data_IF_119765065287
#
_entry.id   IF_119765065287
#
_cell.length_a   1.000
_cell.length_b   1.000
_cell.length_c   1.000
_cell.angle_alpha   90.00
_cell.angle_beta   90.00
_cell.angle_gamma   90.00
#
_symmetry.space_group_name_H-M   'P 1'
#
loop_
_entity.id
_entity.type
_entity.pdbx_description
1 polymer ?
#
# COMPACT_ATOMS: atom_id res chain seq x y z
N UNK A 1 14.96 2.79 -0.65
CA UNK A 1 15.38 2.05 -1.44
C UNK A 1 14.25 1.67 -2.61
N UNK A 2 14.37 2.70 -3.92
CA UNK A 2 13.12 2.89 -5.12
C UNK A 2 12.86 1.47 -5.43
N UNK A 3 13.89 0.51 -5.66
CA UNK A 3 14.02 -0.76 -6.26
C UNK A 3 12.58 -1.93 -5.49
N UNK A 4 13.33 -1.81 -4.36
CA UNK A 4 12.65 -2.73 -3.00
C UNK A 4 11.49 -2.70 -3.20
N UNK A 5 10.64 -1.20 -2.87
CA UNK A 5 9.84 -0.58 -2.83
C UNK A 5 8.67 -1.24 -4.01
N UNK A 6 9.09 -0.63 -5.26
CA UNK A 6 8.39 -1.43 -6.07
C UNK A 6 8.55 -2.78 -6.08
N UNK A 7 9.53 -3.30 -6.14
CA UNK A 7 8.95 -5.11 -6.07
C UNK A 7 8.16 -5.56 -4.93
N UNK A 8 8.12 -4.73 -3.73
CA UNK A 8 7.01 -5.29 -2.57
C UNK A 8 5.43 -4.83 -3.14
N UNK A 9 5.39 -3.55 -3.49
CA UNK A 9 4.20 -3.29 -4.11
C UNK A 9 3.57 -4.18 -5.29
N UNK A 10 3.91 -4.43 -6.10
CA UNK A 10 3.80 -5.87 -7.30
C UNK A 10 3.56 -7.12 -6.36
N UNK A 11 4.04 -7.37 -5.54
CA UNK A 11 4.40 -8.82 -5.25
C UNK A 11 3.73 -10.24 -5.51
N UNK A 12 1.76 -9.39 -5.39
CA UNK A 12 0.69 -10.33 -5.00
C UNK A 12 0.67 -10.55 -6.69
N UNK A 13 0.79 -9.70 -7.54
CA UNK A 13 0.47 -9.79 -8.78
C UNK A 13 1.56 -10.53 -9.83
N UNK A 14 3.09 -10.40 -9.74
CA UNK A 14 3.94 -10.86 -10.30
C UNK A 14 4.43 -11.81 -9.50
N UNK A 15 4.14 -12.39 -8.23
CA UNK A 15 4.33 -13.62 -7.55
C UNK A 15 3.87 -15.16 -8.39
N UNK A 16 2.78 -14.23 -9.22
CA UNK A 16 1.98 -15.88 -10.38
C UNK A 16 2.43 -15.93 -11.41
N UNK A 17 4.06 -14.97 -11.97
CA UNK A 17 4.73 -15.35 -12.62
C UNK A 17 5.45 -16.32 -12.69
N UNK A 18 5.84 -17.21 -13.98
CA UNK A 18 6.97 -18.43 -14.08
C UNK A 18 8.23 -17.96 -13.69
N UNK A 19 8.75 -19.08 -12.78
CA UNK A 19 10.14 -19.45 -11.77
C UNK A 19 10.92 -19.04 -13.24
N UNK A 20 11.25 -19.00 -14.27
CA UNK A 20 12.07 -17.94 -15.12
C UNK A 20 12.13 -16.41 -14.80
N UNK A 21 10.80 -16.08 -14.84
CA UNK A 21 10.22 -14.61 -14.28
C UNK A 21 10.93 -14.21 -13.15
N UNK A 22 10.58 -14.70 -12.23
CA UNK A 22 11.08 -14.94 -10.80
C UNK A 22 12.76 -14.43 -10.46
N UNK A 23 13.19 -15.91 -11.31
CA UNK A 23 14.83 -15.85 -10.86
C UNK A 23 15.19 -14.22 -11.63
N UNK A 24 14.84 -13.55 -12.38
CA UNK A 24 15.46 -12.69 -13.28
C UNK A 24 15.53 -11.29 -12.11
N UNK A 25 14.18 -10.94 -11.28
CA UNK A 25 14.11 -10.20 -10.03
C UNK A 25 14.70 -10.53 -8.60
N UNK A 26 15.29 -11.75 -8.64
CA UNK A 26 16.29 -12.15 -7.74
C UNK A 26 17.39 -11.72 -7.91
N UNK A 27 18.06 -11.94 -9.12
CA UNK A 27 19.48 -11.24 -9.56
C UNK A 27 19.54 -9.60 -9.25
N UNK A 28 18.60 -9.16 -9.61
CA UNK A 28 18.12 -7.45 -9.35
C UNK A 28 18.51 -6.98 -8.08
N UNK A 29 17.33 -8.13 -7.64
CA UNK A 29 17.68 -7.99 -5.97
C UNK A 29 18.76 -7.91 -5.00
N UNK A 30 19.92 -8.98 -5.68
CA UNK A 30 20.82 -9.91 -4.93
C UNK A 30 21.75 -8.18 -5.64
N UNK A 31 22.22 -7.72 -6.93
CA UNK A 31 22.90 -6.74 -7.19
C UNK A 31 22.54 -5.33 -6.55
N UNK A 32 21.49 -5.28 -6.43
CA UNK A 32 20.96 -4.04 -5.43
C UNK A 32 21.17 -4.28 -3.57
N UNK A 33 21.47 -5.32 -3.03
CA UNK A 33 22.55 -5.57 -2.04
C UNK A 33 23.66 -5.12 -1.95
N UNK A 34 24.06 -5.78 -2.91
CA UNK A 34 25.83 -5.95 -3.45
C UNK A 34 26.14 -4.18 -3.66
N UNK A 35 25.54 -3.64 -4.32
CA UNK A 35 25.93 -1.86 -4.26
C UNK A 35 25.54 -1.41 -2.84
N UNK A 36 24.49 -2.13 -2.12
CA UNK A 36 24.31 -1.14 -1.19
C UNK A 36 24.88 -1.59 0.21
N UNK A 37 25.95 -2.80 0.41
CA UNK A 37 27.01 -2.88 0.99
C UNK A 37 27.96 -2.88 0.89
N UNK A 38 28.30 -2.58 -0.49
CA UNK A 38 29.85 -2.50 -0.88
C UNK A 38 30.45 -4.14 -1.20
N UNK A 39 29.54 -4.99 -0.72
CA UNK A 39 30.02 -6.77 -0.83
C UNK A 39 30.66 -6.66 -2.45
N UNK A 40 31.77 -7.83 -2.09
CA UNK A 40 32.16 -8.37 -3.74
C UNK A 40 30.82 -8.92 -4.75
N UNK A 41 31.65 -8.58 -6.18
CA UNK A 41 30.32 -9.44 -7.25
C UNK A 41 30.21 -11.27 -6.95
N UNK A 42 31.35 -11.46 -6.42
CA UNK A 42 30.66 -12.95 -5.81
C UNK A 42 30.63 -13.29 -4.51
N UNK A 43 30.56 -12.30 -3.65
CA UNK A 43 29.77 -12.57 -2.64
C UNK A 43 29.20 -13.96 -2.56
N UNK A 44 28.91 -14.71 -1.12
CA UNK A 44 27.93 -15.69 -1.47
C UNK A 44 26.34 -15.00 -1.04
N UNK A 45 25.17 -15.45 -1.82
CA UNK A 45 23.58 -15.08 -1.28
C UNK A 45 23.59 -14.88 0.04
N UNK A 46 23.58 -16.06 1.06
CA UNK A 46 23.37 -16.52 1.70
C UNK A 46 24.21 -15.51 3.29
N UNK A 47 25.31 -15.06 2.57
CA UNK A 47 26.02 -14.10 3.23
C UNK A 47 25.39 -12.28 3.40
N UNK A 48 25.51 -12.30 1.76
CA UNK A 48 24.60 -11.09 1.67
C UNK A 48 23.35 -10.78 2.60
N UNK A 49 22.08 -12.00 2.44
CA UNK A 49 21.52 -11.75 3.17
C UNK A 49 21.38 -11.56 5.02
N UNK A 50 22.57 -12.01 5.33
CA UNK A 50 23.11 -11.97 6.68
C UNK A 50 23.71 -10.79 7.04
N UNK A 51 24.51 -10.22 6.28
CA UNK A 51 24.83 -8.54 5.90
C UNK A 51 23.89 -7.87 6.07
N UNK A 52 23.14 -7.58 5.18
CA UNK A 52 22.00 -7.02 4.79
C UNK A 52 20.75 -6.58 5.77
N UNK A 53 20.94 -7.90 6.49
CA UNK A 53 19.54 -7.95 7.44
C UNK A 53 18.19 -8.38 6.97
N UNK A 54 18.39 -9.25 5.58
CA UNK A 54 17.02 -8.90 4.53
C UNK A 54 17.10 -10.26 4.24
N UNK A 55 15.61 -10.80 3.97
CA UNK A 55 15.33 -12.08 3.75
C UNK A 55 15.26 -12.34 2.16
N UNK A 56 15.16 -13.20 1.65
CA UNK A 56 15.20 -13.78 0.22
C UNK A 56 13.68 -13.15 -0.32
N UNK A 57 14.07 -12.42 -1.70
CA UNK A 57 13.01 -12.16 -2.18
C UNK A 57 11.21 -13.22 -2.21
N UNK A 58 11.68 -14.29 -2.20
CA UNK A 58 10.86 -15.33 -2.16
C UNK A 58 10.22 -15.33 -0.56
N UNK A 59 10.86 -15.32 0.22
CA UNK A 59 10.55 -15.51 1.76
C UNK A 59 9.68 -13.64 2.08
N UNK A 60 10.24 -12.82 1.26
CA UNK A 60 9.03 -11.65 1.51
C UNK A 60 8.23 -11.88 0.39
N UNK A 61 8.01 -12.18 -0.68
CA UNK A 61 6.80 -12.46 -1.25
C UNK A 61 5.58 -13.18 -0.79
N UNK A 62 6.06 -13.93 -0.04
CA UNK A 62 5.15 -14.85 0.75
C UNK A 62 4.81 -14.07 1.86
N UNK A 63 5.66 -13.57 2.80
CA UNK A 63 5.01 -12.60 3.89
C UNK A 63 4.54 -11.20 3.48
N UNK A 64 4.66 -10.55 2.15
CA UNK A 64 3.28 -9.60 1.76
C UNK A 64 1.79 -10.18 1.55
N UNK A 65 2.50 -11.36 0.13
CA UNK A 65 1.10 -11.72 0.06
C UNK A 65 -0.17 -12.52 1.27
N UNK A 66 0.93 -13.16 2.20
CA UNK A 66 0.52 -13.90 3.80
C UNK A 66 -0.26 -12.54 3.98
N UNK A 67 -0.07 -11.42 4.32
CA UNK A 67 -0.51 -10.07 5.23
C UNK A 67 -1.69 -9.39 4.05
N UNK A 68 -1.10 -9.69 2.96
CA UNK A 68 -2.22 -9.17 2.02
C UNK A 68 -3.79 -9.56 2.32
N UNK A 69 -3.10 -11.27 2.46
CA UNK A 69 -4.42 -11.80 2.29
C UNK A 69 -5.24 -11.81 3.50
N UNK A 70 -4.59 -11.67 4.73
CA UNK A 70 -5.04 -11.52 6.03
C UNK A 70 -6.01 -9.83 6.01
N UNK A 71 -5.47 -8.57 5.46
CA UNK A 71 -5.72 -7.54 5.24
C UNK A 71 -7.17 -7.72 4.39
N UNK A 72 -7.58 -8.23 3.71
CA UNK A 72 -8.75 -8.57 2.73
C UNK A 72 -9.83 -9.15 4.04
N UNK A 73 -9.35 -10.18 4.73
CA UNK A 73 -10.22 -10.89 4.93
C UNK A 73 -10.68 -10.23 6.12
N UNK A 74 -9.91 -8.85 6.64
CA UNK A 74 -9.99 -7.96 7.81
C UNK A 74 -10.96 -6.88 7.58
N UNK A 75 -11.27 -6.52 6.05
CA UNK A 75 -12.00 -5.78 5.67
C UNK A 75 -13.52 -6.31 5.58
N UNK A 76 -14.67 -5.53 5.89
CA UNK A 76 -15.80 -5.78 5.30
C UNK A 76 -16.21 -5.65 3.74
N UNK A 77 -16.80 -6.19 3.29
CA UNK A 77 -17.12 -5.90 1.67
C UNK A 77 -15.81 -6.13 1.09
N UNK A 78 -15.05 -6.26 0.99
CA UNK A 78 -13.50 -6.13 0.19
C UNK A 78 -13.88 -6.79 -1.15
N UNK A 79 -13.76 -5.85 -1.95
CA UNK A 79 -13.88 -6.12 -3.60
C UNK A 79 -13.45 -8.03 -4.22
N UNK A 80 -11.84 -7.98 -3.82
CA UNK A 80 -10.76 -9.00 -3.53
C UNK A 80 -11.22 -9.93 -2.80
N UNK A 81 -12.05 -10.31 -1.90
CA UNK A 81 -12.26 -11.39 -0.77
C UNK A 81 -12.21 -12.24 -1.65
N UNK A 82 -13.21 -12.54 -2.36
CA UNK A 82 -13.85 -13.86 -3.49
C UNK A 82 -12.72 -14.63 -4.32
N UNK A 83 -11.99 -13.75 -4.31
CA UNK A 83 -10.50 -14.21 -5.24
C UNK A 83 -9.58 -14.81 -4.10
N UNK A 84 -9.42 -14.07 -3.04
CA UNK A 84 -8.54 -14.64 -1.94
C UNK A 84 -8.74 -15.65 -1.12
N UNK A 85 -10.49 -15.80 -0.81
CA UNK A 85 -10.86 -16.78 0.08
C UNK A 85 -11.33 -18.07 -0.77
N UNK A 86 -11.89 -17.74 -2.10
CA UNK A 86 -12.10 -18.88 -2.61
C UNK A 86 -11.60 -19.40 -3.73
N UNK A 87 -11.01 -21.05 -3.60
CA UNK A 87 -10.53 -21.54 -4.21
C UNK A 87 -10.92 -22.20 -5.10
N UNK A 88 -11.77 -21.25 -5.86
CA UNK A 88 -11.89 -22.05 -7.38
C UNK A 88 -11.25 -22.68 -8.32
N UNK A 89 -11.86 -24.37 -8.52
CA UNK A 89 -10.81 -25.03 -9.56
C UNK A 89 -10.02 -25.23 -8.95
N UNK A 90 -9.53 -25.70 -7.42
CA UNK A 90 -8.72 -26.45 -6.38
C UNK A 90 -8.01 -27.66 -7.18
N UNK A 91 -9.49 -28.64 -7.41
CA UNK A 91 -9.01 -30.05 -8.25
C UNK A 91 -8.62 -29.65 -9.64
N UNK A 92 -8.63 -28.79 -10.09
CA UNK A 92 -8.33 -28.86 -11.94
C UNK A 92 -7.04 -28.08 -11.53
N UNK A 93 -5.93 -27.60 -10.42
CA UNK A 93 -5.10 -27.00 -10.25
C UNK A 93 -4.50 -28.16 -9.94
N UNK A 94 -4.91 -28.72 -8.98
CA UNK A 94 -4.08 -30.16 -8.21
C UNK A 94 -4.32 -30.82 -9.26
N UNK A 95 -4.75 -31.02 -10.34
CA UNK A 95 -4.33 -31.94 -11.56
C UNK A 95 -3.74 -31.49 -12.81
N UNK A 96 -3.31 -30.21 -12.58
CA UNK A 96 -2.55 -29.71 -13.81
C UNK A 96 -0.99 -28.83 -13.10
N UNK A 97 0.10 -29.79 -12.71
CA UNK A 97 0.61 -29.48 -12.00
C UNK A 97 1.99 -28.36 -12.69
N UNK A 98 1.82 -28.30 -14.19
CA UNK A 98 2.69 -27.61 -14.79
C UNK A 98 1.87 -25.66 -15.18
N UNK A 99 0.92 -25.51 -14.39
CA UNK A 99 -0.10 -24.64 -14.34
C UNK A 99 0.15 -24.04 -13.39
N UNK A 100 0.34 -22.66 -12.89
CA UNK A 100 0.96 -21.60 -11.82
C UNK A 100 0.19 -21.50 -11.04
N UNK A 101 -0.64 -22.31 -9.96
CA UNK A 101 -1.77 -22.15 -9.28
C UNK A 101 -2.01 -20.59 -9.04
N UNK A 102 -3.37 -20.68 -8.59
CA UNK A 102 -3.62 -19.31 -8.07
C UNK A 102 -2.94 -18.37 -6.81
N UNK A 103 -2.99 -17.36 -6.49
CA UNK A 103 -2.58 -16.38 -5.30
C UNK A 103 -3.45 -17.36 -4.31
N UNK A 104 -4.01 -17.38 -4.00
CA UNK A 104 -4.75 -18.21 -2.37
C UNK A 104 -4.61 -19.37 -2.44
N UNK A 105 -4.05 -20.20 -3.31
CA UNK A 105 -3.79 -21.51 -3.45
C UNK A 105 -2.01 -21.51 -2.90
N UNK A 106 -1.30 -20.46 -3.28
CA UNK A 106 -0.05 -20.72 -3.28
C UNK A 106 0.20 -19.99 -1.77
N UNK A 107 -0.49 -18.74 -1.27
CA UNK A 107 -0.26 -18.74 -0.29
C UNK A 107 -0.83 -19.02 0.95
N UNK A 108 -1.98 -20.52 0.72
CA UNK A 108 -2.44 -21.38 1.39
C UNK A 108 -1.52 -22.50 1.48
N UNK A 109 -0.99 -22.61 0.58
CA UNK A 109 -0.03 -24.04 0.38
C UNK A 109 1.09 -23.52 1.09
N UNK A 110 1.66 -22.50 1.24
CA UNK A 110 2.99 -21.75 1.43
C UNK A 110 2.91 -21.78 3.25
N UNK A 111 2.02 -21.24 3.54
CA UNK A 111 1.23 -21.53 4.78
C UNK A 111 1.48 -22.49 5.78
N UNK A 112 0.73 -23.53 5.29
CA UNK A 112 0.38 -24.58 5.44
C UNK A 112 1.91 -25.74 5.70
N UNK A 113 2.75 -25.41 4.74
CA UNK A 113 4.12 -25.62 4.71
C UNK A 113 5.13 -25.04 6.23
N UNK A 114 4.49 -24.31 6.51
CA UNK A 114 5.50 -23.37 7.69
C UNK A 114 4.61 -23.73 9.16
N UNK A 115 3.65 -24.23 9.16
CA UNK A 115 2.40 -24.54 10.36
C UNK A 115 1.42 -23.32 10.38
N UNK A 116 1.24 -22.55 9.91
CA UNK A 116 0.36 -21.20 9.79
C UNK A 116 -0.92 -21.82 9.17
N UNK A 117 -2.02 -21.55 9.85
CA UNK A 117 -3.42 -22.02 9.67
C UNK A 117 -4.18 -20.67 8.40
N UNK A 118 -4.09 -21.29 6.94
CA UNK A 118 -4.91 -19.83 6.22
C UNK A 118 -6.21 -19.48 6.55
N UNK A 119 -6.57 -20.17 7.59
CA UNK A 119 -8.43 -19.66 7.38
C UNK A 119 -8.23 -19.56 9.66
N UNK A 120 -7.26 -18.64 10.48
CA UNK A 120 -7.28 -18.22 11.32
C UNK A 120 -8.13 -17.04 11.29
N UNK A 121 -8.99 -16.53 12.21
CA UNK A 121 -9.79 -15.78 12.62
C UNK A 121 -8.94 -14.32 12.45
N UNK A 122 -9.21 -13.70 11.80
CA UNK A 122 -8.99 -12.20 11.68
C UNK A 122 -9.70 -11.04 12.24
N UNK A 123 -9.44 -10.32 12.95
CA UNK A 123 -10.64 -9.08 13.77
C UNK A 123 -10.37 -8.04 12.32
N UNK A 124 -12.17 -8.13 12.45
CA UNK A 124 -12.25 -6.85 11.32
C UNK A 124 -11.76 -5.47 11.66
N UNK A 125 -11.30 -4.88 10.62
CA UNK A 125 -10.68 -3.71 10.25
C UNK A 125 -12.29 -2.31 10.57
N UNK A 126 -12.43 -1.62 11.70
CA UNK A 126 -13.33 -0.80 11.72
C UNK A 126 -14.03 -0.01 10.74
N UNK A 127 -14.55 -0.01 10.23
CA UNK A 127 -15.16 1.43 9.09
C UNK A 127 -14.08 2.41 9.85
N UNK A 128 -13.26 2.97 9.21
CA UNK A 128 -12.89 4.50 8.57
C UNK A 128 -13.87 5.12 8.09
N UNK A 129 -14.47 5.72 8.99
CA UNK A 129 -15.54 7.29 8.63
C UNK A 129 -14.24 8.08 7.99
N UNK A 130 -14.48 8.59 6.90
CA UNK A 130 -13.54 9.55 6.63
C UNK A 130 -13.13 10.75 6.95
N UNK A 131 -12.00 11.56 7.47
CA UNK A 131 -11.83 12.75 8.14
C UNK A 131 -12.70 13.45 7.65
N UNK A 132 -13.48 13.68 6.59
CA UNK A 132 -14.20 14.78 5.90
C UNK A 132 -15.44 14.52 6.68
N UNK A 133 -15.93 13.29 6.93
CA UNK A 133 -17.06 13.34 7.56
C UNK A 133 -16.85 12.91 9.36
N UNK A 134 -16.25 13.55 9.79
CA UNK A 134 -15.78 13.45 11.08
C UNK A 134 -15.40 14.74 11.54
N UNK A 135 -14.85 15.65 10.28
CA UNK A 135 -15.13 17.07 10.32
C UNK A 135 -16.41 18.10 9.44
N UNK A 136 -17.11 18.30 9.66
CA UNK A 136 -18.03 19.66 9.23
C UNK A 136 -17.12 20.48 8.78
N UNK A 137 -16.02 20.76 7.91
CA UNK A 137 -14.93 22.29 7.66
C UNK A 137 -16.69 23.23 7.42
N UNK A 138 -17.06 23.91 7.92
CA UNK A 138 -17.75 25.19 7.59
C UNK A 138 -16.66 25.88 6.33
N UNK A 139 -17.45 26.07 5.15
CA UNK A 139 -16.39 27.29 4.43
C UNK A 139 -17.29 28.01 3.92
N UNK A 140 -16.74 29.47 4.71
CA UNK A 140 -18.01 30.40 3.66
C UNK A 140 -17.01 30.77 2.17
N UNK A 141 -18.08 30.60 1.63
CA UNK A 141 -17.64 31.38 0.11
C UNK A 141 -18.19 32.46 -0.10
N UNK A 142 -18.72 33.63 0.75
CA UNK A 142 -19.46 34.80 0.42
C UNK A 142 -18.01 35.27 -0.72
N UNK A 143 -16.83 35.45 -0.31
CA UNK A 143 -15.81 36.39 -0.83
C UNK A 143 -15.88 36.07 -2.65
N UNK A 144 -15.91 34.45 -2.86
CA UNK A 144 -16.19 34.27 -4.64
C UNK A 144 -16.96 34.83 -5.06
N UNK A 145 -18.13 35.05 -4.69
CA UNK A 145 -18.93 36.12 -5.30
C UNK A 145 -18.34 37.76 -5.93
N UNK A 146 -17.05 37.77 -5.50
CA UNK A 146 -16.76 38.75 -5.49
C UNK A 146 -15.94 39.01 -7.23
N UNK A 147 -16.37 39.70 -7.81
CA UNK A 147 -15.42 39.65 -9.01
C UNK A 147 -13.90 40.56 -8.80
N UNK A 148 -12.78 40.00 -8.62
CA UNK A 148 -11.55 40.37 -8.48
C UNK A 148 -11.00 41.69 -9.53
N UNK A 149 -11.35 41.06 -10.83
CA UNK A 149 -10.89 42.29 -11.76
C UNK A 149 -11.87 43.36 -11.85
N UNK A 150 -13.21 43.67 -11.37
CA UNK A 150 -14.77 44.37 -11.60
C UNK A 150 -14.48 45.55 -10.31
N UNK A 151 -13.92 44.79 -9.04
CA UNK A 151 -14.03 45.00 -7.49
C UNK A 151 -12.44 46.38 -7.57
N UNK A 152 -12.68 47.71 -6.42
CA UNK A 152 -11.15 48.10 -6.29
C UNK A 152 -10.79 46.95 -4.99
N UNK A 153 -9.18 47.09 -4.70
CA UNK A 153 -8.92 46.17 -3.65
C UNK A 153 -9.41 46.75 -2.53
N UNK A 154 -9.26 47.98 -1.82
CA UNK A 154 -10.25 48.48 -0.83
C UNK A 154 -11.61 47.41 -0.31
N UNK A 155 -12.64 47.48 -1.35
CA UNK A 155 -13.89 47.18 -0.75
C UNK A 155 -13.12 45.38 -0.54
N UNK A 156 -12.17 44.34 -1.38
CA UNK A 156 -12.14 43.27 -0.86
C UNK A 156 -11.59 43.37 0.35
N UNK A 157 -10.22 44.40 0.64
CA UNK A 157 -10.33 44.30 1.98
C UNK A 157 -11.61 44.31 2.99
N UNK A 158 -11.99 45.28 2.78
CA UNK A 158 -13.50 45.82 3.85
C UNK A 158 -14.24 44.71 3.96
N UNK A 159 -14.79 43.42 2.94
CA UNK A 159 -15.36 42.52 3.12
C UNK A 159 -14.41 41.22 4.22
N UNK A 160 -13.31 41.28 3.62
CA UNK A 160 -12.41 40.02 4.29
C UNK A 160 -12.66 40.90 5.78
N UNK A 161 -11.85 42.16 6.39
CA UNK A 161 -12.41 42.22 7.57
C UNK A 161 -13.75 42.07 8.39
N UNK A 162 -14.85 42.56 7.71
CA UNK A 162 -15.93 42.19 8.29
C UNK A 162 -16.11 40.08 8.35
N UNK A 163 -15.80 39.64 7.60
CA UNK A 163 -15.42 38.15 7.66
C UNK A 163 -14.42 38.12 9.10
N UNK A 164 -13.27 38.46 9.10
CA UNK A 164 -12.37 38.42 10.04
C UNK A 164 -13.22 38.28 11.67
N UNK A 165 -13.89 39.36 11.62
CA UNK A 165 -14.73 40.34 12.86
C UNK A 165 -15.70 39.17 13.34
N UNK A 166 -16.37 38.09 12.65
CA UNK A 166 -17.30 37.68 12.60
C UNK A 166 -16.93 36.03 13.01
N UNK A 167 -15.51 35.63 13.16
CA UNK A 167 -14.63 34.61 13.80
C UNK A 167 -13.78 34.97 15.01
N UNK A 168 -13.88 36.71 15.18
CA UNK A 168 -13.31 36.73 16.54
C UNK A 168 -12.98 35.99 17.72
N UNK A 169 -13.66 35.11 18.00
CA UNK A 169 -13.12 33.94 18.91
C UNK A 169 -11.86 32.74 18.09
N UNK A 170 -11.40 32.87 17.17
CA UNK A 170 -10.57 31.56 16.62
C UNK A 170 -9.23 32.41 16.37
N UNK A 171 -8.42 31.18 15.90
CA UNK A 171 -6.81 32.02 15.53
C UNK A 171 -6.49 31.69 14.27
N UNK A 172 -6.30 32.86 13.58
CA UNK A 172 -5.79 33.10 12.14
C UNK A 172 -4.46 31.87 11.86
N UNK A 173 -4.45 31.13 11.05
CA UNK A 173 -3.42 30.05 10.79
C UNK A 173 -3.11 31.02 9.59
N UNK A 174 -3.19 32.09 9.03
CA UNK A 174 -2.53 32.75 7.33
C UNK A 174 -0.92 32.81 8.15
N UNK A 175 -0.27 32.15 6.99
CA UNK A 175 0.98 32.28 7.10
C UNK A 175 1.39 33.44 6.22
N UNK A 176 1.63 34.90 6.58
CA UNK A 176 1.76 35.75 6.59
C UNK A 176 2.64 35.59 4.44
N UNK A 177 1.55 36.10 3.48
CA UNK A 177 1.89 36.52 2.31
C UNK A 177 2.49 38.54 2.98
N UNK A 178 3.16 39.00 3.78
CA UNK A 178 4.07 40.18 3.58
C UNK A 178 5.16 40.10 2.49
#
# INVERSE_FOLDING_TARGET
>A
SVIRSRLDYGSSVYGSARPSALRMLDSIHHQGLRLSTGAFRTSPIPSLYVESNECSLEKRRFALGFMYSLRIRSVPLHPSREAVEEMRYKHTFDNKPSVIPPFSMRNASKADSIGLSSTMPVTPVPLAIAPWDHCLISCDLSLTKIKKKETPPEYIKQEFFELQSRYSGHNSILHGWY
#
